data_IF_790556859985
#
_entry.id   IF_790556859985
#
_cell.length_a   1.000
_cell.length_b   1.000
_cell.length_c   1.000
_cell.angle_alpha   90.00
_cell.angle_beta   90.00
_cell.angle_gamma   90.00
#
_symmetry.space_group_name_H-M   'P 1'
#
loop_
_entity.id
_entity.type
_entity.pdbx_description
1 polymer ?
#
# COMPACT_ATOMS: atom_id res chain seq x y z
N UNK A 1 5.94 4.06 11.94
CA UNK A 1 6.98 4.75 10.77
C UNK A 1 6.44 4.52 9.34
N UNK A 2 7.74 5.32 8.69
CA UNK A 2 6.92 5.48 7.34
C UNK A 2 7.48 4.33 6.08
N UNK A 3 6.55 4.04 5.26
CA UNK A 3 6.87 2.63 4.57
C UNK A 3 6.53 2.75 3.50
N UNK A 4 7.48 2.81 2.46
CA UNK A 4 6.52 2.78 0.78
C UNK A 4 6.51 1.86 0.42
N UNK A 5 5.69 1.04 -0.41
CA UNK A 5 5.68 0.19 -0.88
C UNK A 5 5.56 0.35 -2.66
N UNK A 6 6.12 -0.28 -3.42
CA UNK A 6 6.26 -0.14 -4.77
C UNK A 6 5.93 -1.53 -5.38
N UNK A 7 4.79 -1.54 -5.64
CA UNK A 7 4.38 -2.50 -6.69
C UNK A 7 2.85 -3.02 -5.75
N UNK A 8 2.73 -2.15 -4.93
CA UNK A 8 1.11 -2.21 -3.73
C UNK A 8 0.23 -2.82 -4.17
N UNK A 9 -0.22 -3.15 -5.40
CA UNK A 9 -1.45 -3.64 -6.33
C UNK A 9 -0.85 -4.99 -6.50
N UNK A 10 0.36 -5.86 -6.32
CA UNK A 10 0.66 -7.01 -6.89
C UNK A 10 0.50 -7.83 -5.11
N UNK A 11 0.23 -8.94 -5.80
CA UNK A 11 -0.15 -10.15 -4.38
C UNK A 11 0.90 -10.07 -2.84
N UNK A 12 1.78 -10.09 -3.44
CA UNK A 12 2.50 -9.53 -1.89
C UNK A 12 2.56 -7.90 -1.73
N UNK A 13 2.27 -7.49 -2.74
CA UNK A 13 2.29 -6.09 -1.95
C UNK A 13 1.06 -5.96 -1.43
N UNK A 14 -0.36 -6.54 -1.52
CA UNK A 14 -0.75 -6.27 -0.74
C UNK A 14 -0.84 -6.40 0.64
N UNK A 15 -0.50 -7.98 0.77
CA UNK A 15 -0.13 -8.18 1.86
C UNK A 15 0.72 -7.92 3.27
N UNK A 16 2.12 -6.60 2.51
CA UNK A 16 2.60 -6.05 3.23
C UNK A 16 2.30 -4.80 3.78
N UNK A 17 1.18 -4.53 2.51
CA UNK A 17 0.55 -2.89 2.93
C UNK A 17 -0.59 -3.33 3.93
N UNK A 18 -1.40 -4.62 4.07
CA UNK A 18 -2.25 -4.83 4.98
C UNK A 18 -1.46 -5.09 6.32
N UNK A 19 -0.09 -5.72 6.11
CA UNK A 19 0.39 -6.12 7.88
C UNK A 19 1.42 -4.51 8.70
N UNK A 20 1.85 -3.79 7.30
CA UNK A 20 2.02 -2.31 7.81
C UNK A 20 1.06 -1.24 8.64
N UNK A 21 -0.02 -1.71 7.99
CA UNK A 21 -1.37 -0.80 8.40
C UNK A 21 -1.68 -1.32 9.43
N UNK A 22 -1.97 -2.46 9.89
CA UNK A 22 -2.62 -3.28 10.91
C UNK A 22 -1.02 -3.42 11.89
N UNK A 23 -0.20 -2.84 12.01
CA UNK A 23 1.12 -2.61 12.91
C UNK A 23 1.09 -0.91 13.09
N UNK A 24 0.42 -0.35 12.61
CA UNK A 24 -0.50 0.81 12.69
C UNK A 24 0.87 1.94 12.63
N UNK A 25 1.58 1.56 10.94
CA UNK A 25 2.82 2.52 10.15
C UNK A 25 1.94 3.04 9.42
N UNK A 26 2.67 4.21 9.04
CA UNK A 26 2.43 4.83 7.72
C UNK A 26 2.32 4.80 6.53
N UNK A 27 2.13 3.57 5.97
CA UNK A 27 2.05 2.76 4.84
C UNK A 27 2.02 3.55 3.16
N UNK A 28 2.77 4.15 2.33
CA UNK A 28 2.26 4.38 1.45
C UNK A 28 2.49 3.60 -0.26
N UNK A 29 1.37 3.22 -0.77
CA UNK A 29 1.17 2.41 -1.83
C UNK A 29 1.66 3.08 -3.01
N UNK A 30 2.98 2.84 -3.64
CA UNK A 30 3.18 3.15 -4.82
C UNK A 30 3.03 2.31 -6.16
N UNK A 31 2.05 2.81 -6.95
CA UNK A 31 0.68 1.94 -8.00
C UNK A 31 1.06 2.38 -8.94
N UNK A 32 1.53 1.83 -10.52
CA UNK A 32 0.69 2.21 -11.91
C UNK A 32 -0.78 2.63 -12.13
N UNK A 33 -1.44 2.15 -11.01
CA UNK A 33 -2.64 2.11 -11.88
C UNK A 33 -3.53 2.23 -10.31
N UNK A 34 -4.15 3.03 -9.86
CA UNK A 34 -4.83 3.52 -8.38
C UNK A 34 -5.74 2.82 -8.19
N UNK A 35 -6.43 2.00 -9.46
CA UNK A 35 -7.58 1.38 -9.54
C UNK A 35 -7.47 -0.02 -8.95
N UNK A 36 -6.67 -0.64 -9.25
CA UNK A 36 -6.10 -1.79 -8.89
C UNK A 36 -5.81 -1.73 -7.23
N UNK A 37 -5.92 -0.85 -6.62
CA UNK A 37 -5.99 -1.01 -5.06
C UNK A 37 -7.03 -0.74 -4.31
N UNK A 38 -7.64 -2.35 -3.93
CA UNK A 38 -8.77 -2.10 -3.31
C UNK A 38 -8.80 -2.01 -2.22
N UNK A 39 -7.71 -1.85 -1.04
CA UNK A 39 -8.09 -1.53 0.36
C UNK A 39 -7.88 0.04 0.58
N UNK A 40 -8.77 0.87 1.05
CA UNK A 40 -9.15 2.03 1.17
C UNK A 40 -8.55 2.37 2.50
N UNK A 41 -7.90 1.54 3.33
CA UNK A 41 -8.25 1.45 4.60
C UNK A 41 -6.78 1.89 5.18
N UNK A 42 -6.40 3.25 5.10
CA UNK A 42 -5.57 3.49 5.86
C UNK A 42 -4.07 3.70 5.34
N UNK A 43 -3.90 3.04 4.38
CA UNK A 43 -2.80 3.68 2.96
C UNK A 43 -2.70 4.73 2.35
N UNK A 44 -1.73 5.64 2.55
CA UNK A 44 -1.78 6.57 1.01
C UNK A 44 -1.21 5.95 -0.30
N UNK A 45 -1.77 6.91 -1.13
CA UNK A 45 -1.69 5.95 -2.41
C UNK A 45 -1.00 7.59 -3.01
N UNK A 46 -0.28 6.78 -3.91
CA UNK A 46 1.01 7.56 -4.69
C UNK A 46 0.84 7.08 -5.95
N UNK A 47 1.00 7.37 -7.28
CA UNK A 47 0.92 7.01 -8.22
C UNK A 47 2.58 7.42 -9.14
N UNK A 48 2.86 6.57 -9.64
CA UNK A 48 3.77 6.42 -10.56
C UNK A 48 4.20 7.10 -11.39
#
# INVERSE_FOLDING_TARGET
MKIAVIGASGKAGQFILKEGIGRGHQVTAVVRDASKLTEKNGAKKQLL
#
